data_IF_259246429190
#
_entry.id   IF_259246429190
#
_cell.length_a   1.000
_cell.length_b   1.000
_cell.length_c   1.000
_cell.angle_alpha   90.00
_cell.angle_beta   90.00
_cell.angle_gamma   90.00
#
_symmetry.space_group_name_H-M   'P 1'
#
loop_
_entity.id
_entity.type
_entity.pdbx_description
1 polymer ?
#
# COMPACT_ATOMS: atom_id res chain seq x y z
N UNK A 1 18.80 -7.85 -16.44
CA UNK A 1 18.64 -6.49 -17.48
C UNK A 1 17.79 -6.01 -18.04
N UNK A 2 17.31 -7.50 -19.06
CA UNK A 2 15.98 -6.83 -19.89
C UNK A 2 15.02 -5.59 -18.94
N UNK A 3 14.58 -5.94 -17.76
CA UNK A 3 13.49 -5.14 -17.56
C UNK A 3 14.17 -3.19 -17.28
N UNK A 4 15.80 -3.35 -16.82
CA UNK A 4 16.22 -2.09 -16.54
C UNK A 4 15.92 -1.14 -17.89
N UNK A 5 16.96 -1.81 -19.01
CA UNK A 5 17.10 -1.26 -20.61
C UNK A 5 15.37 -1.08 -20.83
N UNK A 6 14.47 -1.65 -21.56
CA UNK A 6 13.35 -1.64 -21.68
C UNK A 6 12.87 -0.62 -20.90
N UNK A 7 12.47 -0.19 -19.55
CA UNK A 7 11.97 0.90 -18.73
C UNK A 7 12.80 1.83 -19.47
N UNK A 8 14.33 2.18 -18.88
CA UNK A 8 15.14 3.21 -19.45
C UNK A 8 15.38 3.53 -20.77
N UNK A 9 14.75 2.93 -21.91
CA UNK A 9 14.02 3.40 -23.26
C UNK A 9 12.73 3.64 -23.61
N UNK A 10 11.87 3.08 -22.93
CA UNK A 10 10.58 3.75 -22.72
C UNK A 10 10.89 5.23 -21.98
N UNK A 11 11.12 5.46 -21.05
CA UNK A 11 11.49 6.55 -20.26
C UNK A 11 11.62 7.34 -20.53
N UNK A 12 13.07 7.81 -21.62
CA UNK A 12 13.84 8.22 -22.09
C UNK A 12 12.47 8.93 -23.41
N UNK A 13 11.94 7.71 -24.41
CA UNK A 13 10.93 8.07 -25.55
C UNK A 13 9.75 9.26 -24.86
N UNK A 14 9.49 8.63 -23.71
CA UNK A 14 7.88 9.42 -23.27
C UNK A 14 8.32 10.76 -22.61
N UNK A 15 9.40 10.82 -22.22
CA UNK A 15 9.33 12.31 -21.32
C UNK A 15 11.21 12.95 -21.48
N UNK A 16 11.96 12.59 -22.67
CA UNK A 16 13.39 12.96 -22.77
C UNK A 16 14.08 13.43 -21.90
N UNK A 17 13.63 13.20 -20.46
CA UNK A 17 14.44 13.23 -19.83
C UNK A 17 14.24 12.18 -18.65
N UNK A 18 15.10 11.81 -17.71
CA UNK A 18 15.43 10.55 -17.03
C UNK A 18 15.38 10.78 -15.36
N UNK A 19 14.23 11.19 -14.95
CA UNK A 19 14.12 11.49 -13.41
C UNK A 19 13.44 10.26 -12.78
N UNK A 20 13.84 10.41 -11.44
CA UNK A 20 12.80 9.09 -10.37
C UNK A 20 11.46 9.22 -11.06
N UNK A 21 10.65 10.35 -10.79
CA UNK A 21 9.38 10.60 -11.22
C UNK A 21 8.80 9.88 -12.53
N UNK A 22 9.78 10.37 -13.80
CA UNK A 22 9.38 9.79 -14.88
C UNK A 22 9.49 8.23 -15.20
N UNK A 23 10.66 7.39 -14.50
CA UNK A 23 10.81 6.08 -14.35
C UNK A 23 9.37 5.70 -13.70
N UNK A 24 9.15 6.07 -12.58
CA UNK A 24 7.82 5.40 -12.01
C UNK A 24 6.30 5.62 -12.68
N UNK A 25 6.37 6.85 -13.05
CA UNK A 25 5.13 6.96 -13.95
C UNK A 25 5.06 6.28 -15.28
N UNK A 26 6.38 6.04 -16.16
CA UNK A 26 6.88 4.98 -17.20
C UNK A 26 6.37 3.57 -16.82
N UNK A 27 6.82 3.41 -15.67
CA UNK A 27 6.26 1.75 -15.26
C UNK A 27 5.03 1.14 -15.08
N UNK A 28 4.40 2.32 -14.75
CA UNK A 28 2.90 2.79 -13.57
C UNK A 28 3.14 2.35 -12.29
N UNK A 29 4.24 2.14 -11.62
CA UNK A 29 4.76 2.07 -10.62
C UNK A 29 4.16 3.22 -9.40
N UNK A 30 3.75 2.65 -8.08
CA UNK A 30 3.16 4.03 -7.26
C UNK A 30 4.38 4.68 -6.60
N UNK A 31 4.53 6.12 -7.05
CA UNK A 31 5.54 6.86 -5.82
C UNK A 31 5.62 6.87 -4.55
N UNK A 32 6.80 7.10 -3.99
CA UNK A 32 6.86 6.85 -2.45
C UNK A 32 6.54 7.79 -1.70
N UNK A 33 6.15 8.91 -2.45
CA UNK A 33 4.93 9.76 -1.68
C UNK A 33 3.75 9.45 -1.38
N UNK A 34 3.21 8.88 -2.65
CA UNK A 34 2.02 8.24 -2.48
C UNK A 34 1.63 7.46 -1.81
N UNK A 35 2.54 6.32 -1.40
CA UNK A 35 2.53 4.65 -0.22
C UNK A 35 2.51 5.88 1.13
N UNK A 36 3.57 6.74 1.82
CA UNK A 36 3.52 7.38 2.94
C UNK A 36 2.38 7.96 2.69
N UNK A 37 1.64 8.91 1.62
CA UNK A 37 0.16 9.29 2.07
C UNK A 37 -0.93 8.43 2.42
N UNK A 38 -0.68 7.07 1.81
CA UNK A 38 -1.90 5.97 1.88
C UNK A 38 -1.32 5.57 3.27
N UNK A 39 -0.19 5.33 3.52
CA UNK A 39 0.23 4.80 5.15
C UNK A 39 -0.52 5.59 6.03
N UNK A 40 -0.18 6.76 5.64
CA UNK A 40 -0.34 7.54 6.72
C UNK A 40 -1.97 7.49 7.26
N UNK A 41 -2.81 7.42 5.79
CA UNK A 41 -3.93 7.79 6.33
C UNK A 41 -4.54 6.54 6.57
N UNK A 42 -4.08 5.03 6.58
CA UNK A 42 -4.53 3.82 6.79
C UNK A 42 -4.31 3.95 8.41
N UNK A 43 -2.98 4.95 9.10
CA UNK A 43 -2.80 4.83 10.25
C UNK A 43 -3.25 5.57 11.17
N UNK A 44 -3.93 6.95 10.93
CA UNK A 44 -4.39 8.11 11.07
C UNK A 44 -6.02 8.05 11.27
N UNK A 45 -6.40 8.07 9.96
CA UNK A 45 -8.01 8.38 9.59
C UNK A 45 -8.92 7.11 10.71
N UNK A 46 -9.88 7.49 11.07
CA UNK A 46 -11.04 6.97 12.13
C UNK A 46 -11.48 6.51 11.13
N UNK A 47 -12.40 6.99 10.41
CA UNK A 47 -13.22 7.33 9.26
C UNK A 47 -12.83 6.01 8.14
N UNK A 48 -13.29 5.05 8.01
CA UNK A 48 -13.36 4.00 6.93
C UNK A 48 -13.92 4.31 5.68
N UNK A 49 -14.69 4.87 5.46
CA UNK A 49 -15.12 5.81 4.29
C UNK A 49 -14.34 6.40 3.90
N UNK A 50 -14.03 7.55 4.37
CA UNK A 50 -13.28 8.58 4.02
C UNK A 50 -12.00 8.35 3.60
N UNK A 51 -11.03 7.05 4.52
CA UNK A 51 -10.04 6.15 4.18
C UNK A 51 -9.93 5.45 3.10
N UNK A 52 -10.93 4.78 2.73
CA UNK A 52 -11.56 3.78 1.60
C UNK A 52 -11.75 4.66 0.01
N UNK A 53 -12.48 5.58 -0.07
CA UNK A 53 -12.52 6.52 -1.11
C UNK A 53 -11.23 7.16 -1.60
N UNK A 54 -10.65 7.67 -0.67
CA UNK A 54 -9.15 8.36 -0.71
C UNK A 54 -8.05 7.62 -1.53
N UNK A 55 -8.23 6.46 -0.99
CA UNK A 55 -7.30 5.28 -1.95
C UNK A 55 -7.90 4.92 -2.88
N UNK A 56 -9.21 4.66 -3.01
CA UNK A 56 -9.87 4.00 -4.25
C UNK A 56 -9.88 5.10 -5.45
N UNK A 57 -10.05 6.60 -5.04
CA UNK A 57 -10.05 7.56 -5.85
C UNK A 57 -8.17 8.05 -6.69
N UNK A 58 -7.26 7.97 -5.19
CA UNK A 58 -5.83 8.08 -6.08
C UNK A 58 -5.58 6.95 -6.73
N UNK A 59 -6.32 5.93 -6.36
CA UNK A 59 -5.67 4.47 -7.73
C UNK A 59 -6.42 4.55 -9.13
N UNK A 60 -7.45 5.09 -9.75
CA UNK A 60 -8.17 5.64 -10.11
C UNK A 60 -7.48 6.55 -10.83
N UNK A 61 -6.96 7.76 -9.97
CA UNK A 61 -6.65 8.80 -10.80
C UNK A 61 -5.08 8.86 -11.39
N UNK A 62 -4.29 7.54 -10.77
CA UNK A 62 -2.89 7.27 -11.14
C UNK A 62 -2.28 6.16 -11.60
N UNK A 63 -4.11 5.35 -12.06
CA UNK A 63 -3.59 4.17 -12.30
C UNK A 63 -2.69 2.89 -11.68
N UNK A 64 -2.54 2.67 -10.64
CA UNK A 64 -2.68 2.19 -9.29
C UNK A 64 -2.82 0.77 -9.19
N UNK A 65 -2.72 -0.06 -9.38
CA UNK A 65 -2.62 -1.86 -8.69
C UNK A 65 -2.64 -1.85 -7.51
N UNK A 66 -3.87 -2.71 -6.61
CA UNK A 66 -3.69 -2.87 -5.03
C UNK A 66 -2.68 -3.49 -4.95
N UNK A 67 -2.25 -4.29 -5.38
CA UNK A 67 -1.06 -5.46 -5.70
C UNK A 67 0.38 -4.60 -5.49
N UNK A 68 0.39 -3.79 -5.90
CA UNK A 68 1.78 -3.18 -5.95
C UNK A 68 1.79 -2.40 -4.77
N UNK A 69 0.85 -1.06 -4.46
CA UNK A 69 0.25 -0.69 -2.97
C UNK A 69 0.84 -1.79 -1.65
N UNK A 70 0.32 -2.74 -1.62
CA UNK A 70 0.38 -4.15 -0.82
C UNK A 70 1.74 -4.03 -1.10
N UNK A 71 2.45 -4.55 -1.61
CA UNK A 71 3.92 -4.28 -1.56
C UNK A 71 4.45 -3.82 -0.77
N UNK A 72 4.41 -2.09 -1.63
CA UNK A 72 5.50 -0.99 -0.82
C UNK A 72 4.33 -0.62 0.87
N UNK A 73 3.28 -1.07 0.94
CA UNK A 73 2.83 -0.60 2.24
C UNK A 73 3.41 -1.93 3.02
N UNK A 74 3.64 -3.18 2.89
CA UNK A 74 4.07 -4.08 3.52
C UNK A 74 6.07 -4.33 3.75
N UNK A 75 6.48 -3.58 3.19
CA UNK A 75 8.00 -3.35 3.02
C UNK A 75 8.32 -1.93 3.68
N UNK A 76 7.29 -1.15 4.14
CA UNK A 76 7.44 0.15 5.13
C UNK A 76 6.66 -0.25 6.42
N UNK A 77 6.16 -1.28 6.44
CA UNK A 77 5.27 -1.74 7.59
C UNK A 77 6.47 -2.64 8.25
N UNK A 78 7.12 -3.09 8.29
CA UNK A 78 8.74 -4.07 8.78
C UNK A 78 9.86 -2.80 8.88
N UNK A 79 9.58 -1.81 8.46
CA UNK A 79 10.30 -1.07 9.13
C UNK A 79 9.84 0.00 10.68
N UNK A 80 8.30 -0.23 10.73
CA UNK A 80 7.73 0.12 11.53
C UNK A 80 8.02 -0.31 12.82
N UNK A 81 8.23 0.30 14.40
CA UNK A 81 8.22 -0.33 15.49
C UNK A 81 6.57 -0.90 15.84
N UNK A 82 6.32 -1.93 15.69
CA UNK A 82 4.56 -2.30 16.50
C UNK A 82 5.16 -3.45 17.33
N UNK A 83 4.17 -3.57 17.93
CA UNK A 83 4.17 -4.63 18.74
C UNK A 83 4.19 -5.91 18.13
N UNK A 84 4.98 -6.90 19.12
CA UNK A 84 5.22 -8.10 17.41
C UNK A 84 4.04 -8.70 17.27
N UNK A 85 2.93 -9.13 18.28
CA UNK A 85 1.66 -9.81 18.28
C UNK A 85 0.84 -8.87 17.17
N UNK A 86 0.71 -7.28 17.37
CA UNK A 86 0.05 -6.81 15.99
C UNK A 86 0.48 -7.23 15.00
N UNK A 87 1.81 -6.95 14.56
CA UNK A 87 2.64 -6.85 13.38
C UNK A 87 2.44 -8.34 12.65
N UNK A 88 2.59 -9.53 13.66
CA UNK A 88 1.94 -11.23 13.03
C UNK A 88 1.14 -11.14 12.52
N UNK A 89 -0.27 -10.70 13.35
CA UNK A 89 -1.80 -10.32 13.09
C UNK A 89 -1.79 -9.38 11.40
N UNK A 90 -1.04 -8.34 11.72
CA UNK A 90 -1.39 -7.64 10.19
C UNK A 90 -0.43 -8.23 8.77
N UNK A 91 0.68 -8.64 9.15
CA UNK A 91 1.04 -9.64 8.28
C UNK A 91 0.50 -11.08 7.69
N UNK A 92 -0.59 -11.10 8.58
CA UNK A 92 -1.17 -12.95 7.85
C UNK A 92 -2.61 -12.50 7.04
N UNK A 93 -2.97 -10.85 7.49
CA UNK A 93 -4.06 -10.33 6.93
C UNK A 93 -3.64 -9.84 5.70
N UNK A 94 -2.10 -8.96 5.51
CA UNK A 94 -2.08 -8.90 4.24
C UNK A 94 -1.21 -9.86 3.39
N UNK A 95 -1.06 -10.98 3.84
CA UNK A 95 -0.78 -12.12 2.91
C UNK A 95 -2.14 -13.06 2.41
N UNK A 96 -3.13 -12.90 3.54
CA UNK A 96 -4.13 -13.15 2.80
C UNK A 96 -4.84 -12.58 1.70
N UNK A 97 -4.73 -11.34 1.62
CA UNK A 97 -5.16 -10.40 0.76
C UNK A 97 -4.37 -10.60 -0.59
N UNK A 98 -2.89 -10.77 -0.22
CA UNK A 98 -1.87 -10.76 -1.77
C UNK A 98 -2.83 -11.98 -2.50
N UNK A 99 -3.05 -13.63 -1.18
CA UNK A 99 -3.59 -14.61 -2.11
C UNK A 99 -4.58 -14.25 -2.81
N UNK A 100 -5.62 -13.72 -2.16
CA UNK A 100 -6.72 -13.36 -2.79
C UNK A 100 -6.44 -12.72 -3.98
N UNK A 101 -5.79 -11.53 -4.11
CA UNK A 101 -5.82 -10.55 -5.25
C UNK A 101 -5.12 -11.38 -6.65
N UNK A 102 -4.19 -12.19 -5.79
CA UNK A 102 -3.48 -13.15 -7.07
C UNK A 102 -4.31 -14.58 -7.62
N UNK A 103 -5.65 -14.40 -6.87
CA UNK A 103 -6.52 -15.26 -7.53
C UNK A 103 -7.95 -14.81 -8.10
N UNK A 104 -7.40 -13.41 -8.41
CA UNK A 104 -8.31 -12.68 -9.18
C UNK A 104 -9.72 -12.02 -8.87
N UNK A 105 -10.00 -11.96 -7.33
CA UNK A 105 -10.48 -11.24 -6.49
C UNK A 105 -10.49 -9.56 -7.07
N UNK A 106 -12.13 -9.41 -6.98
CA UNK A 106 -11.95 -7.91 -6.78
C UNK A 106 -11.26 -6.87 -6.13
N UNK A 107 -10.66 -6.14 -6.54
CA UNK A 107 -10.07 -5.34 -5.71
C UNK A 107 -10.20 -4.55 -4.76
N UNK A 108 -11.74 -3.67 -5.20
CA UNK A 108 -12.34 -3.07 -4.53
C UNK A 108 -12.73 -3.44 -3.17
N UNK A 109 -13.03 -5.26 -2.84
CA UNK A 109 -13.02 -5.87 -2.20
C UNK A 109 -12.04 -6.20 -0.99
N UNK A 110 -10.87 -5.79 -1.45
CA UNK A 110 -9.68 -6.33 -0.76
C UNK A 110 -9.24 -5.14 -0.45
N UNK A 111 -9.68 -3.93 -1.26
CA UNK A 111 -8.76 -2.58 -0.06
C UNK A 111 -10.15 -2.50 0.47
N UNK A 112 -11.37 -2.97 0.85
CA UNK A 112 -11.91 -2.92 1.89
C UNK A 112 -11.47 -3.82 2.83
N UNK A 113 -10.91 -4.64 2.84
CA UNK A 113 -10.21 -5.98 3.69
C UNK A 113 -9.14 -5.62 4.73
N UNK A 114 -8.36 -4.75 3.54
CA UNK A 114 -6.85 -4.59 3.94
C UNK A 114 -7.43 -3.12 4.89
N UNK A 115 -8.15 -2.48 4.63
CA UNK A 115 -8.45 -1.26 5.51
C UNK A 115 -8.70 -1.30 6.81
N UNK A 116 -9.97 -2.42 6.70
CA UNK A 116 -10.38 -3.21 7.98
C UNK A 116 -9.13 -3.42 9.09
N UNK A 117 -7.86 -4.57 8.35
CA UNK A 117 -7.02 -5.03 8.89
C UNK A 117 -5.82 -4.05 9.58
N UNK A 118 -6.03 -2.58 8.91
CA UNK A 118 -5.25 -1.48 9.58
C UNK A 118 -6.21 -1.17 10.71
N UNK A 119 -7.34 -1.00 10.65
CA UNK A 119 -8.37 -0.61 12.11
C UNK A 119 -8.33 -1.46 13.03
N UNK A 120 -8.30 -2.98 12.86
CA UNK A 120 -8.12 -3.99 13.70
C UNK A 120 -6.94 -3.71 14.48
N UNK A 121 -5.73 -3.74 13.82
CA UNK A 121 -4.31 -3.60 14.19
C UNK A 121 -3.90 -1.90 14.97
N UNK A 122 -4.86 -0.99 14.82
CA UNK A 122 -4.65 0.03 15.51
C UNK A 122 -5.42 0.02 17.09
N UNK A 123 -6.76 -0.66 16.89
CA UNK A 123 -7.37 -1.32 18.04
C UNK A 123 -6.97 -2.14 19.07
N UNK A 124 -6.16 -2.74 18.54
CA UNK A 124 -5.26 -4.16 19.20
C UNK A 124 -3.98 -2.88 19.77
N UNK A 125 -3.36 -1.99 19.46
CA UNK A 125 -2.07 -0.94 19.69
C UNK A 125 -2.53 -0.58 20.95
N UNK A 126 -3.92 0.01 21.09
CA UNK A 126 -4.65 0.85 22.39
C UNK A 126 -4.96 -0.08 23.17
N UNK A 127 -5.82 -1.09 23.07
CA UNK A 127 -5.41 -2.62 23.89
C UNK A 127 -4.47 -2.52 24.75
N UNK A 128 -3.22 -2.54 24.07
CA UNK A 128 -2.03 -3.40 24.34
C UNK A 128 -1.32 -1.83 25.68
N UNK A 129 -1.87 -0.61 24.62
CA UNK A 129 -1.13 0.40 25.85
C UNK A 129 -2.22 0.73 26.97
N UNK A 130 -3.22 -0.07 27.08
CA UNK A 130 -4.02 0.15 28.35
C UNK A 130 -3.55 -1.46 29.20
N UNK A 131 -3.34 -2.25 28.60
CA UNK A 131 -3.28 -3.57 29.96
C UNK A 131 -0.88 -3.24 30.05
N UNK A 132 -0.70 -2.64 29.36
CA UNK A 132 0.69 -2.08 30.35
C UNK A 132 0.39 -1.00 31.20
N UNK A 133 -0.69 -0.45 31.11
CA UNK A 133 -0.88 0.99 32.54
C UNK A 133 -1.12 0.17 33.68
#
# INVERSE_FOLDING_TARGET
>A
MRKVLNTLQSTWLSARNVTEDTVYTCVGHPLRADIDSILTRLMNEDDFGVCFKFIQDLKILKGLALGDILTEIHTKIQRVKFPPDVLISLLIKMADSEARLASGCSERSELAALIAAFHLARQQIDITAIANS
#
